data_IF_765186912285
#
_entry.id   IF_765186912285
#
_cell.length_a   1.000
_cell.length_b   1.000
_cell.length_c   1.000
_cell.angle_alpha   90.00
_cell.angle_beta   90.00
_cell.angle_gamma   90.00
#
_symmetry.space_group_name_H-M   'P 1'
#
loop_
_entity.id
_entity.type
_entity.pdbx_description
1 polymer ?
#
# COMPACT_ATOMS: atom_id res chain seq x y z
N UNK A 1 29.39 -1.24 2.26
CA UNK A 1 28.80 -1.69 0.55
C UNK A 1 27.31 -0.87 0.93
N UNK A 2 26.99 -0.83 -0.52
CA UNK A 2 25.92 -0.33 -0.77
C UNK A 2 24.34 -1.24 -0.99
N UNK A 3 23.03 -1.51 -0.24
CA UNK A 3 22.32 -2.68 -0.66
C UNK A 3 22.12 -3.12 -1.72
N UNK A 4 22.29 -4.33 -2.12
CA UNK A 4 21.82 -4.64 -2.96
C UNK A 4 20.46 -4.49 -3.83
N UNK A 5 19.94 -4.09 -4.79
CA UNK A 5 18.53 -4.06 -5.53
C UNK A 5 18.35 -5.31 -5.93
N UNK A 6 17.15 -5.35 -5.99
CA UNK A 6 16.08 -6.34 -6.80
C UNK A 6 16.29 -8.11 -6.89
N UNK A 7 16.85 -8.38 -5.31
CA UNK A 7 16.89 -9.56 -5.24
C UNK A 7 15.70 -10.51 -5.65
N UNK A 8 16.02 -11.45 -6.79
CA UNK A 8 14.85 -11.95 -7.55
C UNK A 8 13.81 -12.83 -5.99
N UNK A 9 14.37 -13.37 -4.86
CA UNK A 9 13.42 -13.37 -3.85
C UNK A 9 13.12 -12.76 -2.80
N UNK A 10 13.19 -11.40 -3.25
CA UNK A 10 12.81 -10.06 -2.09
C UNK A 10 11.56 -9.87 -2.80
N UNK A 11 11.82 -9.54 -4.37
CA UNK A 11 11.11 -9.35 -5.63
C UNK A 11 10.02 -10.04 -5.35
N UNK A 12 10.13 -11.60 -5.59
CA UNK A 12 8.83 -12.23 -5.35
C UNK A 12 7.96 -12.47 -4.20
N UNK A 13 8.92 -12.03 -2.58
CA UNK A 13 8.25 -11.49 -1.45
C UNK A 13 7.21 -10.17 -1.60
N UNK A 14 8.08 -9.37 -1.99
CA UNK A 14 6.82 -8.28 -2.15
C UNK A 14 6.16 -8.54 -3.09
N UNK A 15 6.23 -8.76 -4.08
CA UNK A 15 5.13 -9.14 -5.11
C UNK A 15 4.31 -10.02 -4.35
N UNK A 16 4.06 -11.13 -3.34
CA UNK A 16 3.13 -11.81 -2.29
C UNK A 16 2.60 -10.72 -1.82
N UNK A 17 2.92 -9.97 -1.11
CA UNK A 17 2.64 -8.95 -0.13
C UNK A 17 1.66 -8.07 -0.91
N UNK A 18 2.22 -7.44 -2.18
CA UNK A 18 1.29 -6.80 -2.58
C UNK A 18 0.07 -7.17 -2.81
N UNK A 19 -0.23 -8.38 -4.12
CA UNK A 19 -1.32 -8.99 -4.04
C UNK A 19 -2.03 -9.41 -2.71
N UNK A 20 -1.38 -9.84 -1.94
CA UNK A 20 -2.66 -10.17 -0.36
C UNK A 20 -2.73 -8.31 -0.31
N UNK A 21 -2.58 -7.39 -0.61
CA UNK A 21 -3.07 -6.01 0.11
C UNK A 21 -4.03 -5.27 -0.98
N UNK A 22 -3.81 -6.20 -2.26
CA UNK A 22 -4.76 -5.81 -3.73
C UNK A 22 -6.32 -6.73 -2.83
N UNK A 23 -6.14 -8.06 -2.81
CA UNK A 23 -6.91 -8.98 -2.27
C UNK A 23 -7.46 -8.18 -1.29
N UNK A 24 -7.03 -7.95 -0.35
CA UNK A 24 -7.83 -8.13 1.10
C UNK A 24 -8.70 -6.28 0.83
N UNK A 25 -8.19 -5.18 -0.05
CA UNK A 25 -8.81 -4.12 0.09
C UNK A 25 -9.77 -4.34 -1.32
N UNK A 26 -9.81 -4.99 -2.23
CA UNK A 26 -10.97 -5.12 -3.10
C UNK A 26 -12.10 -6.05 -2.25
N UNK A 27 -11.42 -6.54 -1.34
CA UNK A 27 -12.56 -7.54 -0.38
C UNK A 27 -13.54 -6.78 0.91
N UNK A 28 -12.36 -5.45 0.73
CA UNK A 28 -12.97 -4.96 2.42
C UNK A 28 -12.46 -6.10 3.23
N UNK A 29 -11.71 -6.21 3.22
CA UNK A 29 -11.17 -7.29 4.65
C UNK A 29 -10.17 -6.56 5.91
N UNK A 30 -10.96 -5.93 6.38
CA UNK A 30 -10.31 -5.02 7.63
C UNK A 30 -9.12 -5.60 8.26
N UNK A 31 -9.66 -6.90 8.78
CA UNK A 31 -8.00 -7.69 9.78
C UNK A 31 -7.41 -7.67 9.59
N UNK A 32 -6.83 -8.34 7.47
CA UNK A 32 -6.19 -8.09 6.58
C UNK A 32 -5.59 -7.34 6.16
N UNK A 33 -6.09 -6.57 6.18
CA UNK A 33 -5.43 -4.95 6.05
C UNK A 33 -4.61 -4.30 7.52
N UNK A 34 -5.28 -4.91 8.44
CA UNK A 34 -4.70 -4.03 9.23
C UNK A 34 -3.47 -4.86 9.75
N UNK A 35 -4.09 -5.98 9.74
CA UNK A 35 -2.34 -6.66 9.90
C UNK A 35 -1.00 -6.42 8.87
N UNK A 36 -1.60 -6.16 7.89
CA UNK A 36 -0.26 -6.17 6.83
C UNK A 36 0.33 -4.45 7.19
N UNK A 37 -0.15 -3.15 8.16
CA UNK A 37 0.19 -2.49 8.30
C UNK A 37 1.32 -2.35 9.58
N UNK A 38 1.92 -1.89 9.46
CA UNK A 38 3.07 -1.23 10.90
C UNK A 38 2.36 -1.15 12.17
N UNK A 39 2.26 -2.03 13.56
CA UNK A 39 1.43 -1.25 14.49
C UNK A 39 2.04 -0.16 15.62
N UNK A 40 2.23 0.77 14.78
CA UNK A 40 3.22 1.74 15.67
C UNK A 40 3.19 3.32 15.14
N UNK A 41 3.51 3.98 16.29
CA UNK A 41 2.91 5.67 15.78
C UNK A 41 4.05 6.56 14.56
N UNK A 42 4.84 5.69 14.20
CA UNK A 42 5.81 5.90 12.99
C UNK A 42 5.23 5.73 11.18
N UNK A 43 3.79 4.84 11.56
CA UNK A 43 3.47 4.70 10.33
C UNK A 43 2.58 5.74 9.67
N UNK A 44 2.76 6.01 8.64
CA UNK A 44 2.33 6.92 7.90
C UNK A 44 0.96 6.68 6.86
N UNK A 45 0.11 7.37 6.07
CA UNK A 45 -0.72 7.36 5.33
C UNK A 45 -1.31 8.80 5.20
N UNK A 46 -0.95 8.78 3.51
CA UNK A 46 -1.67 10.11 2.74
C UNK A 46 -2.80 8.85 1.90
N UNK A 47 -3.56 9.48 2.12
CA UNK A 47 -5.10 9.32 1.14
C UNK A 47 -5.15 10.49 0.12
N UNK A 48 -6.37 10.38 -0.64
CA UNK A 48 -6.93 11.33 -2.01
C UNK A 48 -7.21 12.75 -0.56
N UNK A 49 -8.23 12.09 0.43
CA UNK A 49 -8.70 13.11 1.13
C UNK A 49 -8.24 13.51 3.00
N UNK A 50 -7.31 12.11 3.34
CA UNK A 50 -6.82 11.80 4.27
C UNK A 50 -5.83 12.13 4.61
N UNK A 51 -5.00 12.52 5.75
CA UNK A 51 -3.93 12.78 5.87
C UNK A 51 -3.84 12.07 7.53
N UNK A 52 -3.54 10.76 7.43
CA UNK A 52 -3.25 9.58 8.84
C UNK A 52 -1.52 9.49 9.33
N UNK A 53 -1.48 9.85 10.64
CA UNK A 53 -0.44 9.65 11.72
C UNK A 53 -0.83 8.22 12.71
N UNK A 54 0.33 7.53 12.17
CA UNK A 54 0.42 6.42 13.51
C UNK A 54 -1.04 5.50 12.83
N UNK A 55 -0.13 4.09 13.40
CA UNK A 55 -1.51 3.18 13.37
C UNK A 55 -3.01 3.23 13.42
N UNK A 56 -2.84 3.98 14.75
CA UNK A 56 -4.16 3.99 15.62
C UNK A 56 -5.35 4.95 14.54
N UNK A 57 -4.79 6.47 13.90
CA UNK A 57 -5.47 6.74 12.87
C UNK A 57 -6.07 5.82 11.68
N UNK A 58 -4.84 4.79 11.06
CA UNK A 58 -4.93 4.24 9.95
C UNK A 58 -6.22 3.12 10.32
N UNK A 59 -6.53 3.36 11.90
CA UNK A 59 -7.28 1.97 11.53
C UNK A 59 -8.65 2.20 12.06
N UNK A 60 -8.63 3.05 12.52
CA UNK A 60 -10.06 4.22 13.12
C UNK A 60 -10.63 5.07 11.51
N UNK A 61 -9.60 5.02 10.71
CA UNK A 61 -10.21 5.96 9.41
C UNK A 61 -10.84 4.60 8.81
N UNK A 62 -10.04 3.13 8.44
CA UNK A 62 -10.65 2.48 7.54
C UNK A 62 -11.68 1.90 8.40
N UNK A 63 -12.11 1.67 9.19
CA UNK A 63 -13.51 1.27 10.22
C UNK A 63 -14.45 2.03 10.28
N UNK A 64 -14.41 4.01 10.06
CA UNK A 64 -15.61 4.56 9.76
C UNK A 64 -15.20 4.45 8.16
N UNK A 65 -14.81 4.23 7.44
CA UNK A 65 -15.00 4.34 6.02
C UNK A 65 -16.34 3.22 5.20
N UNK A 66 -17.25 4.26 4.69
CA UNK A 66 -18.64 2.76 5.13
C UNK A 66 -18.22 2.33 3.48
N UNK A 67 -18.56 0.75 2.94
CA UNK A 67 -18.37 0.24 2.01
C UNK A 67 -17.03 0.06 2.02
N UNK A 68 -16.31 0.68 2.47
CA UNK A 68 -14.67 0.11 2.07
C UNK A 68 -13.63 1.31 0.40
N UNK A 69 -12.81 0.79 0.52
CA UNK A 69 -11.73 1.24 -1.10
C UNK A 69 -13.36 1.18 -2.16
N UNK A 70 -12.95 1.95 -3.07
CA UNK A 70 -13.70 2.04 -4.34
C UNK A 70 -13.27 0.68 -5.12
N UNK A 71 -13.71 -0.15 -5.59
CA UNK A 71 -13.05 -0.93 -6.84
C UNK A 71 -12.36 -0.81 -7.85
N UNK A 72 -11.26 -1.19 -8.07
CA UNK A 72 -10.06 -0.54 -8.85
C UNK A 72 -9.46 -1.48 -9.85
N UNK A 73 -8.52 -1.39 -11.04
CA UNK A 73 -7.75 -1.90 -11.23
C UNK A 73 -6.28 -1.46 -11.60
N UNK A 74 -5.35 -2.54 -11.40
CA UNK A 74 -4.27 -1.89 -11.17
C UNK A 74 -3.88 -2.11 -12.94
N UNK A 75 -3.21 -1.07 -13.15
CA UNK A 75 -2.98 -0.51 -14.70
C UNK A 75 -1.07 -1.09 -14.40
N UNK A 76 -0.65 -0.74 -13.48
CA UNK A 76 0.44 -1.25 -13.90
C UNK A 76 1.28 -1.04 -12.26
N UNK A 77 2.31 -2.35 -12.36
CA UNK A 77 3.07 -1.88 -10.78
C UNK A 77 4.79 -2.04 -10.89
N UNK A 78 5.32 -1.47 -10.27
CA UNK A 78 6.85 -1.19 -10.13
C UNK A 78 7.30 -1.73 -8.54
N UNK A 79 7.99 -2.84 -8.71
CA UNK A 79 8.46 -2.92 -7.34
C UNK A 79 9.73 -3.18 -7.30
N UNK A 80 10.37 -2.15 -5.86
CA UNK A 80 12.10 -1.90 -5.96
C UNK A 80 12.42 -2.79 -4.73
N UNK A 81 13.21 -4.34 -4.56
CA UNK A 81 13.53 -4.21 -3.29
C UNK A 81 15.30 -3.72 -2.97
N UNK A 82 15.15 -3.46 -1.78
CA UNK A 82 16.35 -2.65 -1.25
C UNK A 82 17.05 -3.96 -0.39
N UNK A 83 18.62 -4.54 -0.60
CA UNK A 83 18.39 -5.36 0.75
C UNK A 83 17.46 -6.66 0.78
N UNK A 84 17.85 -7.26 2.11
CA UNK A 84 16.40 -8.15 2.18
C UNK A 84 15.40 -7.66 2.90
N UNK A 85 15.68 -6.78 3.56
CA UNK A 85 14.44 -6.03 4.65
C UNK A 85 13.51 -4.50 4.15
N UNK A 86 13.30 -4.72 3.01
CA UNK A 86 12.99 -3.27 3.07
C UNK A 86 12.45 -3.06 1.40
N UNK A 87 11.43 -2.91 0.97
CA UNK A 87 11.05 -2.45 -0.29
C UNK A 87 10.34 -1.22 -0.44
N UNK A 88 9.61 -1.01 -1.80
CA UNK A 88 8.85 -0.09 -2.08
C UNK A 88 7.77 -0.56 -3.52
N UNK A 89 6.35 -0.71 -3.05
CA UNK A 89 5.79 -0.90 -4.21
C UNK A 89 5.05 0.49 -4.95
N UNK A 90 4.63 0.63 -5.81
CA UNK A 90 4.31 1.75 -6.79
C UNK A 90 3.64 1.21 -7.38
N UNK A 91 2.19 1.79 -7.71
CA UNK A 91 1.27 1.17 -8.58
C UNK A 91 0.73 2.56 -9.00
N UNK A 92 0.33 2.03 -10.47
CA UNK A 92 -1.01 3.23 -11.28
C UNK A 92 -2.80 2.12 -11.40
N UNK A 93 -3.09 2.91 -11.37
CA UNK A 93 -4.16 2.28 -11.04
C UNK A 93 -5.50 3.08 -11.20
N UNK A 94 -6.84 2.33 -11.64
CA UNK A 94 -7.80 3.27 -12.08
C UNK A 94 -9.24 2.70 -11.77
N UNK A 95 -9.97 3.31 -10.79
CA UNK A 95 -11.02 3.19 -10.22
C UNK A 95 -12.34 2.74 -11.61
N UNK A 96 -13.06 2.18 -11.35
CA UNK A 96 -13.94 1.51 -11.98
C UNK A 96 -15.18 3.06 -12.52
N UNK A 97 -15.14 3.55 -11.46
CA UNK A 97 -16.07 4.58 -11.78
C UNK A 97 -15.84 5.81 -12.39
N UNK A 98 -14.39 5.95 -12.63
CA UNK A 98 -13.36 7.01 -12.66
C UNK A 98 -12.46 6.85 -14.17
N UNK A 99 -12.34 7.77 -14.90
CA UNK A 99 -11.04 8.14 -16.09
C UNK A 99 -10.30 8.50 -15.52
N UNK A 100 -10.01 9.11 -14.31
CA UNK A 100 -8.57 9.50 -13.36
C UNK A 100 -8.01 8.26 -13.33
N UNK A 101 -6.64 8.44 -13.41
CA UNK A 101 -5.37 7.79 -12.67
C UNK A 101 -5.34 7.96 -11.46
N UNK A 102 -4.88 7.05 -10.84
CA UNK A 102 -4.66 7.17 -8.94
C UNK A 102 -2.80 6.58 -9.69
N UNK A 103 -2.52 6.98 -8.26
CA UNK A 103 -1.11 6.40 -7.98
C UNK A 103 -0.89 6.19 -6.79
N UNK A 104 -0.19 5.11 -6.21
CA UNK A 104 0.23 4.86 -5.06
C UNK A 104 1.52 3.90 -4.88
N UNK A 105 2.30 4.68 -3.77
CA UNK A 105 3.15 4.07 -3.23
C UNK A 105 3.21 3.98 -1.57
N UNK A 106 3.64 2.55 -1.52
CA UNK A 106 4.10 1.95 0.10
C UNK A 106 5.94 1.59 -0.17
N UNK A 107 5.72 1.90 1.08
CA UNK A 107 7.08 1.48 1.61
C UNK A 107 7.33 0.00 2.76
N UNK A 108 7.31 -1.26 2.15
CA UNK A 108 7.11 -2.03 3.07
C UNK A 108 8.58 -2.48 3.89
N UNK A 109 8.80 -2.65 4.74
CA UNK A 109 9.65 -2.97 5.86
C UNK A 109 9.61 -4.64 6.49
N UNK A 110 10.55 -5.73 6.55
CA UNK A 110 10.33 -6.90 6.93
C UNK A 110 10.68 -6.83 8.63
N UNK A 111 9.53 -7.04 9.70
CA UNK A 111 9.49 -6.90 10.71
C UNK A 111 9.94 -8.61 11.59
N UNK A 112 9.71 -8.65 12.67
CA UNK A 112 10.04 -10.01 13.01
C UNK A 112 8.78 -11.02 12.73
N UNK A 113 7.53 -10.42 12.84
CA UNK A 113 6.59 -11.12 12.31
C UNK A 113 5.75 -10.80 11.07
N UNK A 114 6.80 -10.52 10.16
CA UNK A 114 6.77 -10.44 8.78
C UNK A 114 6.38 -9.40 8.01
N UNK A 115 6.10 -9.11 6.75
CA UNK A 115 6.14 -7.88 5.97
C UNK A 115 5.65 -6.72 6.47
N UNK A 116 5.64 -5.79 6.60
CA UNK A 116 4.57 -4.96 7.15
C UNK A 116 4.56 -2.98 6.32
N UNK A 117 3.78 -2.87 5.83
CA UNK A 117 3.82 -1.06 5.29
C UNK A 117 4.29 0.02 6.35
N UNK A 118 4.71 0.98 6.32
CA UNK A 118 5.33 1.99 7.13
C UNK A 118 4.96 2.79 6.91
N UNK A 119 4.66 2.97 4.75
CA UNK A 119 4.36 4.22 4.61
C UNK A 119 3.63 4.26 3.63
N UNK A 120 2.76 5.00 3.38
CA UNK A 120 1.81 5.04 2.05
C UNK A 120 1.00 6.25 1.16
N UNK A 121 1.16 6.08 0.49
CA UNK A 121 0.38 7.65 -0.47
C UNK A 121 -0.12 7.24 -1.47
N UNK A 122 -1.31 7.83 -1.17
CA UNK A 122 -2.53 7.44 -2.44
C UNK A 122 -2.85 8.72 -2.82
N UNK A 123 -2.66 8.81 -4.50
CA UNK A 123 -2.73 10.08 -5.15
C UNK A 123 -3.81 10.13 -6.40
N UNK A 124 -4.89 11.36 -6.69
CA UNK A 124 -5.22 11.12 -8.17
C UNK A 124 -4.27 12.43 -9.29
N UNK A 125 -4.51 11.61 -10.02
CA UNK A 125 -3.67 12.78 -11.57
C UNK A 125 -4.80 13.44 -11.22
N UNK A 126 -4.81 15.06 -11.77
CA UNK A 126 -5.87 15.94 -12.05
C UNK A 126 -6.44 15.33 -13.27
N UNK A 127 -7.86 15.54 -13.68
CA UNK A 127 -8.60 15.57 -14.92
C UNK A 127 -7.99 16.37 -15.57
N UNK A 128 -7.85 15.61 -17.00
CA UNK A 128 -7.16 16.63 -18.22
C UNK A 128 -9.05 16.49 -19.08
N UNK A 129 -9.58 17.80 -18.51
CA UNK A 129 -10.93 18.04 -19.69
C UNK A 129 -10.89 18.95 -20.89
#
# INVERSE_FOLDING_TARGET
MPPELNRSGIVAELTAMSDRYERALGENDIPELDALFYHGPETVRYGVGETLYGYDEIAAFRRNRTGGSPPRDVLRRHITAIGTDLGTVDLEFRRHASERIGRQSQTWVRMPDGWKIIAAHVSLMADIS
#
